data_IF_529217698755
#
_entry.id   IF_529217698755
#
_cell.length_a   1.000
_cell.length_b   1.000
_cell.length_c   1.000
_cell.angle_alpha   90.00
_cell.angle_beta   90.00
_cell.angle_gamma   90.00
#
_symmetry.space_group_name_H-M   'P 1'
#
loop_
_entity.id
_entity.type
_entity.pdbx_description
1 polymer ?
#
# COMPACT_ATOMS: atom_id res chain seq x y z
N UNK A 1 -7.67 0.39 -0.27
CA UNK A 1 -7.31 0.01 -1.40
C UNK A 1 -8.51 -0.95 -2.24
N UNK A 2 -8.88 -0.35 -3.20
CA UNK A 2 -9.78 -1.50 -4.26
C UNK A 2 -9.37 -1.57 -5.51
N UNK A 3 -9.49 -2.68 -5.54
CA UNK A 3 -9.37 -3.86 -6.92
C UNK A 3 -10.84 -4.17 -7.24
N UNK A 4 -11.06 -3.37 -8.36
CA UNK A 4 -12.16 -3.98 -9.20
C UNK A 4 -12.12 -4.51 -10.35
N UNK A 5 -12.70 -5.92 -10.23
CA UNK A 5 -12.81 -6.80 -11.46
C UNK A 5 -13.84 -6.50 -12.53
N UNK A 6 -13.53 -5.15 -13.01
CA UNK A 6 -14.32 -5.22 -14.75
C UNK A 6 -14.50 -6.05 -15.73
N UNK A 7 -15.99 -6.10 -16.24
CA UNK A 7 -15.47 -6.49 -17.90
C UNK A 7 -14.88 -6.06 -18.56
N UNK A 8 -13.96 -6.65 -19.34
CA UNK A 8 -13.20 -6.12 -20.33
C UNK A 8 -13.79 -5.79 -21.74
N UNK A 9 -15.46 -6.19 -21.97
CA UNK A 9 -15.91 -5.54 -23.27
C UNK A 9 -16.88 -4.68 -22.84
N UNK A 10 -16.72 -4.28 -21.57
CA UNK A 10 -18.02 -3.15 -21.12
C UNK A 10 -16.83 -1.84 -21.02
N UNK A 11 -15.89 -2.41 -20.10
CA UNK A 11 -14.30 -0.92 -20.15
C UNK A 11 -14.16 -0.98 -21.49
N UNK A 12 -13.86 -1.36 -22.18
CA UNK A 12 -13.74 -1.36 -23.60
C UNK A 12 -14.80 -0.14 -24.02
N UNK A 13 -16.15 -0.38 -24.13
CA UNK A 13 -16.94 0.14 -24.70
C UNK A 13 -17.27 1.64 -24.17
N UNK A 14 -16.69 1.66 -22.79
CA UNK A 14 -16.85 3.06 -21.83
C UNK A 14 -15.69 4.16 -21.97
N UNK A 15 -14.99 3.29 -22.73
CA UNK A 15 -13.20 3.92 -23.46
C UNK A 15 -13.43 4.49 -24.64
N UNK A 16 -14.20 4.05 -25.22
CA UNK A 16 -14.84 4.43 -26.77
C UNK A 16 -16.02 5.27 -26.46
N UNK A 17 -16.83 5.63 -25.46
CA UNK A 17 -17.39 6.79 -25.49
C UNK A 17 -16.76 7.78 -24.75
N UNK A 18 -16.07 7.92 -24.05
CA UNK A 18 -15.11 8.81 -23.43
C UNK A 18 -14.53 9.41 -23.97
N UNK A 19 -14.11 8.60 -25.39
CA UNK A 19 -13.09 9.06 -26.30
C UNK A 19 -13.75 9.87 -28.03
N UNK A 20 -14.45 9.17 -28.09
CA UNK A 20 -15.75 10.20 -29.20
C UNK A 20 -16.74 10.57 -29.14
N UNK A 21 -17.28 10.42 -28.48
CA UNK A 21 -18.87 11.25 -27.83
C UNK A 21 -18.14 12.75 -27.63
N UNK A 22 -18.78 13.48 -28.33
CA UNK A 22 -18.85 15.25 -26.90
C UNK A 22 -20.19 15.46 -27.58
N UNK A 23 -20.70 15.72 -25.80
CA UNK A 23 -22.19 16.05 -26.21
C UNK A 23 -21.92 17.49 -26.43
N UNK A 24 -20.97 18.62 -26.47
CA UNK A 24 -21.32 19.93 -26.59
C UNK A 24 -20.49 19.85 -28.02
N UNK A 25 -20.64 19.14 -29.17
CA UNK A 25 -20.49 19.39 -30.86
C UNK A 25 -21.19 19.97 -31.14
N UNK A 26 -21.04 20.32 -32.44
CA UNK A 26 -21.84 21.11 -33.55
C UNK A 26 -23.34 20.45 -33.78
N UNK A 27 -23.05 18.96 -33.62
CA UNK A 27 -24.73 17.78 -33.83
C UNK A 27 -25.03 18.36 -32.97
N UNK A 28 -25.01 18.67 -31.52
CA UNK A 28 -26.07 18.86 -30.28
C UNK A 28 -26.30 20.04 -30.72
N UNK A 29 -25.83 20.96 -30.78
CA UNK A 29 -26.45 22.73 -30.76
C UNK A 29 -27.05 22.63 -31.95
N UNK A 30 -27.02 21.96 -33.20
CA UNK A 30 -27.81 21.98 -34.38
C UNK A 30 -29.32 21.27 -34.11
N UNK A 31 -29.08 20.24 -33.30
CA UNK A 31 -30.58 19.11 -32.90
C UNK A 31 -31.16 19.89 -31.72
N UNK A 32 -30.54 20.68 -31.29
CA UNK A 32 -31.16 21.43 -29.78
C UNK A 32 -31.84 22.50 -30.32
N UNK A 33 -31.52 23.46 -31.58
CA UNK A 33 -32.21 24.13 -31.72
C UNK A 33 -33.23 24.41 -32.88
N UNK A 34 -33.53 22.51 -33.80
CA UNK A 34 -34.35 22.43 -34.37
C UNK A 34 -35.49 21.73 -33.26
N UNK A 35 -35.25 20.88 -32.71
CA UNK A 35 -36.29 19.90 -31.72
C UNK A 35 -37.17 20.49 -30.58
N UNK A 36 -37.08 21.91 -29.84
CA UNK A 36 -37.14 22.23 -28.29
C UNK A 36 -36.67 21.18 -27.45
N UNK A 37 -36.66 20.03 -27.60
CA UNK A 37 -36.25 19.26 -26.82
C UNK A 37 -35.00 18.68 -26.36
N UNK A 38 -34.19 18.68 -25.30
CA UNK A 38 -33.17 18.97 -24.53
C UNK A 38 -32.46 17.42 -25.41
N UNK A 39 -31.59 17.60 -25.90
CA UNK A 39 -30.54 16.27 -26.65
C UNK A 39 -30.22 15.85 -25.54
N UNK A 40 -30.41 13.74 -25.34
CA UNK A 40 -29.88 13.32 -24.41
C UNK A 40 -28.44 13.53 -24.22
N UNK A 41 -27.76 13.66 -23.43
CA UNK A 41 -26.03 14.08 -23.33
C UNK A 41 -25.75 13.17 -22.81
N UNK A 42 -26.07 11.86 -22.21
CA UNK A 42 -25.98 11.28 -21.75
C UNK A 42 -24.84 9.70 -22.32
N UNK A 43 -24.22 9.06 -21.57
CA UNK A 43 -23.23 7.94 -22.09
C UNK A 43 -23.84 6.90 -23.10
N UNK A 44 -25.66 6.82 -22.71
CA UNK A 44 -26.20 5.78 -22.98
C UNK A 44 -26.99 6.45 -24.17
N UNK A 45 -26.93 7.35 -24.86
CA UNK A 45 -28.23 8.02 -25.77
C UNK A 45 -27.50 7.08 -27.30
N UNK A 46 -28.88 7.26 -28.11
CA UNK A 46 -28.77 7.14 -29.18
C UNK A 46 -27.46 7.95 -30.04
N UNK A 47 -27.49 8.82 -29.45
CA UNK A 47 -26.41 10.35 -30.03
C UNK A 47 -25.02 9.15 -29.83
N UNK A 48 -25.02 8.87 -28.58
CA UNK A 48 -23.42 8.50 -27.95
C UNK A 48 -23.06 7.08 -28.91
N UNK A 49 -23.75 6.21 -29.05
CA UNK A 49 -23.96 4.80 -29.99
C UNK A 49 -24.04 5.35 -31.33
N UNK A 50 -24.34 6.12 -31.82
CA UNK A 50 -24.49 6.60 -33.87
C UNK A 50 -22.75 7.03 -33.81
N UNK A 51 -22.53 8.27 -32.33
CA UNK A 51 -21.01 8.74 -32.50
C UNK A 51 -20.04 7.62 -32.48
N UNK A 52 -20.40 6.57 -31.93
CA UNK A 52 -18.59 5.55 -31.40
C UNK A 52 -19.23 4.34 -32.36
N UNK A 53 -19.94 4.40 -32.87
CA UNK A 53 -20.38 3.38 -34.35
C UNK A 53 -19.36 4.05 -35.37
N UNK A 54 -19.77 5.16 -35.68
CA UNK A 54 -19.46 5.59 -37.14
C UNK A 54 -18.02 6.28 -37.14
N UNK A 55 -17.28 6.47 -35.45
CA UNK A 55 -16.46 7.19 -35.25
C UNK A 55 -14.68 5.58 -36.16
N UNK A 56 -14.34 6.85 -36.56
CA UNK A 56 -13.20 5.99 -37.51
C UNK A 56 -12.13 5.63 -36.27
N UNK A 57 -11.67 5.00 -35.67
CA UNK A 57 -10.60 4.40 -34.82
C UNK A 57 -8.83 5.12 -35.49
N UNK A 58 -8.33 6.02 -35.49
CA UNK A 58 -7.24 6.08 -35.70
C UNK A 58 -6.35 5.69 -34.88
N UNK A 59 -4.97 4.64 -35.73
CA UNK A 59 -4.19 4.27 -35.00
C UNK A 59 -3.52 4.72 -33.89
N UNK A 60 -3.43 6.62 -34.02
CA UNK A 60 -3.26 7.33 -32.77
C UNK A 60 -3.95 7.86 -31.73
N UNK A 61 -5.06 7.01 -31.82
CA UNK A 61 -6.45 7.18 -30.31
C UNK A 61 -5.71 6.49 -29.22
N UNK A 62 -6.61 6.80 -28.17
CA UNK A 62 -6.12 6.76 -27.04
C UNK A 62 -6.67 5.40 -26.69
N UNK A 63 -8.00 5.20 -27.51
CA UNK A 63 -8.52 3.56 -27.56
C UNK A 63 -8.08 2.42 -27.96
N UNK A 64 -7.47 3.11 -29.36
CA UNK A 64 -7.18 2.08 -29.78
C UNK A 64 -5.25 1.42 -29.31
N UNK A 65 -4.80 2.44 -28.34
CA UNK A 65 -3.20 2.07 -27.94
C UNK A 65 -3.82 1.20 -26.28
N UNK A 66 -5.10 1.43 -25.55
CA UNK A 66 -5.19 0.51 -24.45
C UNK A 66 -6.01 -0.90 -25.23
N UNK A 67 -6.42 -0.93 -26.20
CA UNK A 67 -7.48 -2.59 -26.59
C UNK A 67 -6.74 -3.32 -26.66
N UNK A 68 -5.58 -3.13 -26.92
CA UNK A 68 -4.26 -4.54 -26.86
C UNK A 68 -4.11 -4.97 -25.10
N UNK A 69 -3.80 -3.84 -24.44
CA UNK A 69 -3.33 -4.18 -22.92
C UNK A 69 -5.25 -4.56 -22.13
N UNK A 70 -6.36 -4.34 -22.73
CA UNK A 70 -7.38 -5.24 -22.06
C UNK A 70 -7.39 -6.69 -22.24
N UNK A 71 -6.89 -6.83 -23.19
CA UNK A 71 -6.53 -8.61 -23.31
C UNK A 71 -5.34 -9.14 -22.73
N UNK A 72 -3.97 -8.08 -22.25
CA UNK A 72 -3.54 -7.93 -21.54
C UNK A 72 -3.73 -8.25 -20.09
N UNK A 73 -4.61 -7.49 -19.62
CA UNK A 73 -5.08 -7.18 -18.26
C UNK A 73 -5.51 -8.54 -17.28
N UNK A 74 -6.07 -9.36 -18.20
CA UNK A 74 -5.98 -11.11 -18.14
C UNK A 74 -4.77 -12.21 -17.34
N UNK A 75 -3.91 -11.61 -17.98
CA UNK A 75 -2.38 -12.01 -17.81
C UNK A 75 -1.47 -11.30 -16.84
N UNK A 76 -2.29 -10.57 -16.16
CA UNK A 76 -1.42 -9.82 -14.79
C UNK A 76 -0.89 -10.66 -13.97
N UNK A 77 0.55 -11.01 -14.14
CA UNK A 77 1.35 -11.80 -13.12
C UNK A 77 1.99 -10.33 -12.68
N UNK A 78 1.95 -10.47 -10.85
CA UNK A 78 2.26 -9.81 -9.82
C UNK A 78 4.33 -9.92 -10.43
N UNK A 79 4.70 -9.04 -11.10
CA UNK A 79 6.16 -9.54 -11.29
C UNK A 79 7.12 -8.63 -10.02
N UNK A 80 6.45 -7.71 -8.83
CA UNK A 80 6.99 -6.90 -8.42
C UNK A 80 6.05 -5.70 -7.98
N UNK A 81 6.80 -4.61 -7.11
CA UNK A 81 6.11 -3.62 -6.41
C UNK A 81 7.21 -2.85 -5.74
N UNK A 82 7.03 -1.43 -5.79
CA UNK A 82 7.84 -0.68 -4.74
C UNK A 82 7.54 -0.45 -3.74
N UNK A 83 8.11 -0.42 -2.80
CA UNK A 83 7.90 0.43 -1.38
C UNK A 83 8.77 0.56 -0.50
N UNK A 84 8.67 2.45 -0.40
CA UNK A 84 9.30 2.60 -0.01
C UNK A 84 10.58 3.58 -0.65
N UNK A 85 10.43 3.54 -1.76
CA UNK A 85 11.92 3.70 -2.97
C UNK A 85 12.31 2.17 -3.25
N UNK A 86 12.48 1.60 -2.66
CA UNK A 86 12.59 0.17 -3.00
C UNK A 86 12.38 -0.68 -3.77
N UNK A 87 12.55 -1.16 -4.80
CA UNK A 87 12.49 -2.77 -5.91
C UNK A 87 12.39 -3.49 -5.07
N UNK A 88 10.87 -4.19 -4.80
CA UNK A 88 10.91 -6.13 -4.61
C UNK A 88 10.40 -6.86 -5.51
N UNK A 89 10.68 -8.00 -5.36
CA UNK A 89 10.11 -8.85 -6.34
C UNK A 89 9.18 -9.34 -5.68
N UNK A 90 8.04 -10.70 -6.17
CA UNK A 90 7.29 -10.90 -5.61
C UNK A 90 6.86 -11.42 -3.99
N UNK A 91 8.36 -12.33 -4.37
CA UNK A 91 8.81 -12.86 -2.66
C UNK A 91 8.73 -12.08 -1.90
N UNK A 92 9.76 -10.66 -1.65
CA UNK A 92 9.66 -9.82 -1.04
C UNK A 92 8.53 -8.97 -0.81
N UNK A 93 7.56 -8.84 -2.05
CA UNK A 93 6.38 -8.21 -1.52
C UNK A 93 4.92 -9.03 -0.57
N UNK A 94 5.49 -10.48 -0.37
CA UNK A 94 4.60 -11.39 0.12
C UNK A 94 5.42 -11.41 1.45
N UNK A 95 6.55 -11.37 1.30
CA UNK A 95 7.20 -10.91 2.72
C UNK A 95 6.98 -9.08 3.53
N UNK A 96 7.05 -8.37 2.77
CA UNK A 96 6.19 -7.43 3.12
C UNK A 96 5.16 -7.06 3.55
N UNK A 97 4.13 -7.92 2.93
CA UNK A 97 2.94 -8.19 3.05
C UNK A 97 3.05 -9.00 4.59
N UNK A 98 3.22 -9.75 4.80
CA UNK A 98 3.29 -10.64 5.96
C UNK A 98 3.70 -9.96 7.17
N UNK A 99 4.10 -8.43 7.42
CA UNK A 99 4.77 -7.94 8.61
C UNK A 99 3.45 -7.33 9.23
N UNK A 100 3.04 -8.18 10.02
CA UNK A 100 1.77 -7.83 10.98
C UNK A 100 2.04 -6.71 12.04
N UNK A 101 0.92 -5.80 11.65
CA UNK A 101 1.21 -4.44 12.39
C UNK A 101 2.13 -3.49 12.56
N UNK A 102 2.68 -3.84 10.95
CA UNK A 102 3.89 -2.87 9.71
C UNK A 102 5.01 -2.24 10.87
N UNK A 103 4.87 -0.58 10.63
CA UNK A 103 6.35 0.11 10.91
C UNK A 103 6.03 0.21 13.08
N UNK A 104 5.11 0.19 13.31
CA UNK A 104 4.06 0.25 14.92
C UNK A 104 4.89 -1.09 15.56
N UNK A 105 4.77 -2.73 14.89
CA UNK A 105 4.76 -3.66 14.95
C UNK A 105 6.81 -3.71 15.25
N UNK A 106 7.54 -3.55 14.20
CA UNK A 106 8.28 -3.40 14.82
C UNK A 106 9.07 -2.27 15.47
N UNK A 107 8.62 -0.94 15.78
CA UNK A 107 8.74 -0.37 17.06
C UNK A 107 8.60 -0.68 18.37
N UNK A 108 7.31 -1.51 18.10
CA UNK A 108 7.08 -2.17 19.86
C UNK A 108 8.13 -3.34 20.23
N UNK A 109 8.84 -4.45 19.53
CA UNK A 109 9.51 -5.25 19.09
C UNK A 109 10.59 -4.76 19.64
N UNK A 110 11.27 -3.08 19.34
CA UNK A 110 12.62 -2.29 19.30
C UNK A 110 12.59 -1.80 21.02
N UNK A 111 11.62 -1.58 21.43
CA UNK A 111 10.97 -0.62 22.56
C UNK A 111 11.26 -2.09 23.57
N UNK A 112 9.89 -3.26 23.20
CA UNK A 112 10.66 -4.54 23.93
C UNK A 112 11.72 -4.97 24.66
N UNK A 113 12.70 -5.26 23.23
CA UNK A 113 14.30 -5.37 23.69
C UNK A 113 14.72 -4.17 24.34
N UNK A 114 14.89 -3.30 24.43
CA UNK A 114 15.40 -1.99 24.96
C UNK A 114 14.97 -2.33 26.22
N UNK A 115 13.78 -2.33 26.94
CA UNK A 115 12.99 -2.68 28.02
C UNK A 115 13.95 -3.86 28.57
N UNK A 116 14.28 -5.08 28.18
CA UNK A 116 14.73 -6.07 28.28
C UNK A 116 16.08 -6.02 28.72
N UNK A 117 16.67 -5.30 28.15
CA UNK A 117 18.02 -5.02 27.83
C UNK A 117 18.35 -3.83 29.07
N UNK A 118 17.71 -2.92 29.59
CA UNK A 118 17.72 -2.15 30.47
C UNK A 118 17.83 -2.89 32.02
N UNK A 119 16.42 -3.89 32.05
CA UNK A 119 16.41 -4.94 33.22
C UNK A 119 17.85 -5.75 33.39
N UNK A 120 18.31 -6.40 32.35
CA UNK A 120 19.50 -7.25 32.74
C UNK A 120 20.91 -6.68 33.11
N UNK A 121 20.70 -5.24 32.44
CA UNK A 121 21.77 -4.23 33.26
C UNK A 121 21.57 -4.11 34.76
N UNK A 122 20.71 -3.78 34.95
CA UNK A 122 20.30 -3.27 36.37
C UNK A 122 20.24 -4.56 37.18
N UNK A 123 19.95 -5.82 37.13
CA UNK A 123 20.06 -7.08 37.55
C UNK A 123 21.23 -7.12 37.68
N UNK A 124 21.97 -7.23 36.48
CA UNK A 124 23.64 -7.31 36.99
C UNK A 124 24.19 -6.79 37.85
N UNK A 125 24.02 -5.21 37.98
CA UNK A 125 24.90 -4.47 38.69
C UNK A 125 24.13 -4.46 40.25
N UNK A 126 22.81 -4.68 40.59
CA UNK A 126 22.57 -4.98 41.56
C UNK A 126 22.95 -6.64 42.45
N UNK A 127 22.99 -7.55 41.32
CA UNK A 127 24.37 -8.67 41.97
C UNK A 127 25.29 -8.56 42.18
N UNK A 128 26.25 -7.85 41.32
CA UNK A 128 27.82 -6.69 41.45
C UNK A 128 27.65 -6.03 42.86
N UNK A 129 27.02 -5.43 43.21
CA UNK A 129 26.51 -4.50 44.54
C UNK A 129 26.46 -5.87 45.67
N UNK A 130 24.95 -6.32 45.87
CA UNK A 130 25.17 -7.33 46.90
C UNK A 130 26.27 -8.43 47.21
N UNK A 131 27.06 -8.97 45.88
CA UNK A 131 28.02 -9.85 46.29
C UNK A 131 29.13 -9.33 46.51
N UNK A 132 29.94 -7.43 46.37
CA UNK A 132 30.57 -6.79 47.09
C UNK A 132 30.35 -6.63 48.61
N UNK A 133 28.65 -6.18 49.08
CA UNK A 133 28.56 -5.85 49.99
C UNK A 133 28.76 -7.35 50.99
N UNK A 134 28.02 -8.38 50.14
CA UNK A 134 28.39 -9.64 51.56
C UNK A 134 29.86 -10.00 51.89
N UNK A 135 30.63 -9.43 50.86
CA UNK A 135 32.24 -9.61 50.78
C UNK A 135 32.49 -8.53 51.59
N UNK A 136 32.08 -7.13 52.16
CA UNK A 136 32.94 -6.30 53.03
C UNK A 136 32.44 -7.06 54.26
N UNK A 137 30.51 -7.40 54.78
CA UNK A 137 30.36 -7.59 55.57
C UNK A 137 30.70 -8.46 56.17
N UNK A 138 31.30 -9.89 55.43
CA UNK A 138 32.28 -10.93 55.74
C UNK A 138 33.42 -10.80 56.14
N UNK A 139 34.19 -9.79 55.85
CA UNK A 139 35.51 -9.54 56.48
C UNK A 139 35.21 -8.57 57.36
N UNK A 140 34.11 -7.73 58.04
CA UNK A 140 33.92 -7.23 58.62
C UNK A 140 33.86 -7.94 60.11
N UNK A 141 32.68 -8.99 59.60
CA UNK A 141 32.27 -10.09 61.26
C UNK A 141 33.59 -11.04 61.10
N UNK A 142 35.15 -11.08 60.03
CA UNK A 142 36.32 -11.73 60.65
C UNK A 142 36.96 -11.18 61.30
N UNK A 143 36.98 -9.78 61.46
CA UNK A 143 37.79 -8.59 61.89
C UNK A 143 37.26 -8.31 63.51
N UNK A 144 35.70 -8.55 63.84
CA UNK A 144 35.18 -8.54 64.85
C UNK A 144 35.20 -10.15 65.63
N UNK A 145 35.54 -10.81 64.84
CA UNK A 145 35.62 -12.33 65.67
C UNK A 145 37.03 -12.44 65.81
N UNK A 146 38.24 -12.23 65.28
CA UNK A 146 39.63 -11.70 65.59
C UNK A 146 39.83 -10.57 66.98
N UNK A 147 39.55 -9.80 66.99
CA UNK A 147 39.51 -8.82 68.16
C UNK A 147 38.52 -9.70 69.38
N UNK A 148 38.21 -10.73 69.62
CA UNK A 148 37.28 -11.28 70.55
C UNK A 148 38.41 -12.23 71.28
N UNK A 149 39.15 -13.13 70.01
CA UNK A 149 40.08 -14.01 70.36
C UNK A 149 41.37 -13.58 71.17
N UNK A 150 41.69 -12.45 71.22
CA UNK A 150 42.78 -11.57 71.83
C UNK A 150 42.00 -11.12 73.18
#
# INVERSE_FOLDING_TARGET
MRLEVLRTNMLSVALKIVEFHKPDGPTSSLIAQRSGAEVPRHDLSDVAYKATKIAKISPNSAYAQLEPLLNGLAKLLLVGGRIEGKVFDQSGLNWVGSINGGMDGLRSQLVCLLQGAGLDLATSLERGGRSLWLALEGRKFQLDSQNKQD
#
